data_IF_685543386514
#
_entry.id   IF_685543386514
#
_cell.length_a   1.000
_cell.length_b   1.000
_cell.length_c   1.000
_cell.angle_alpha   90.00
_cell.angle_beta   90.00
_cell.angle_gamma   90.00
#
_symmetry.space_group_name_H-M   'P 1'
#
loop_
_entity.id
_entity.type
_entity.pdbx_description
1 polymer ?
#
# COMPACT_ATOMS: atom_id res chain seq x y z
N UNK A 1 -20.97 -17.93 2.53
CA UNK A 1 -19.61 -16.47 2.71
C UNK A 1 -19.19 -17.44 3.90
N UNK A 2 -19.75 -17.16 4.83
CA UNK A 2 -19.39 -17.44 6.03
C UNK A 2 -18.49 -19.36 6.37
N UNK A 3 -19.17 -20.19 5.85
CA UNK A 3 -19.00 -21.23 6.20
C UNK A 3 -17.46 -21.53 4.78
N UNK A 4 -17.45 -20.49 3.78
CA UNK A 4 -15.80 -20.72 2.66
C UNK A 4 -15.09 -20.00 3.60
N UNK A 5 -15.43 -18.83 4.23
CA UNK A 5 -14.32 -18.32 5.02
C UNK A 5 -13.54 -19.05 5.93
N UNK A 6 -14.24 -19.48 6.48
CA UNK A 6 -14.07 -20.90 7.67
C UNK A 6 -12.97 -22.21 6.85
N UNK A 7 -13.38 -22.35 6.02
CA UNK A 7 -12.59 -23.41 5.13
C UNK A 7 -11.42 -22.65 4.97
N UNK A 8 -10.97 -21.55 3.91
CA UNK A 8 -10.21 -21.00 3.87
C UNK A 8 -9.23 -20.96 5.25
N UNK A 9 -9.78 -20.42 6.44
CA UNK A 9 -8.80 -19.92 7.20
C UNK A 9 -8.38 -21.63 8.19
N UNK A 10 -9.09 -22.68 7.72
CA UNK A 10 -8.43 -23.87 8.41
C UNK A 10 -7.62 -24.27 7.54
N UNK A 11 -7.91 -24.01 5.93
CA UNK A 11 -6.65 -24.48 5.18
C UNK A 11 -5.44 -23.64 5.23
N UNK A 12 -5.47 -22.33 5.54
CA UNK A 12 -4.16 -21.57 5.61
C UNK A 12 -4.07 -22.12 7.33
N UNK A 13 -4.68 -21.96 8.23
CA UNK A 13 -4.05 -22.55 9.55
C UNK A 13 -3.29 -23.93 9.61
N UNK A 14 -3.75 -24.61 8.50
CA UNK A 14 -2.78 -25.86 8.25
C UNK A 14 -1.75 -26.27 7.31
N UNK A 15 -1.64 -25.36 6.58
CA UNK A 15 -0.25 -25.20 6.07
C UNK A 15 0.73 -24.16 6.87
N UNK A 16 0.28 -22.85 7.28
CA UNK A 16 0.98 -22.43 8.41
C UNK A 16 2.04 -22.84 9.71
N UNK A 17 1.03 -24.51 10.38
CA UNK A 17 1.38 -24.85 11.49
C UNK A 17 2.52 -26.43 10.13
N UNK A 18 1.69 -26.77 9.53
CA UNK A 18 2.78 -27.54 8.69
C UNK A 18 3.87 -27.19 8.28
N UNK A 19 3.97 -25.77 7.80
CA UNK A 19 5.07 -25.26 7.35
C UNK A 19 5.99 -24.58 8.79
N UNK A 20 5.29 -24.36 9.94
CA UNK A 20 6.32 -24.35 11.07
C UNK A 20 7.10 -25.51 11.58
N UNK A 21 6.36 -26.63 11.75
CA UNK A 21 6.84 -27.91 12.07
C UNK A 21 8.12 -28.75 11.08
N UNK A 22 7.56 -28.49 9.69
CA UNK A 22 8.46 -28.79 8.53
C UNK A 22 9.99 -27.71 8.70
N UNK A 23 9.85 -26.98 9.12
CA UNK A 23 10.74 -26.31 9.17
C UNK A 23 11.18 -25.65 10.52
N UNK A 24 11.25 -26.27 11.78
CA UNK A 24 11.74 -25.96 13.19
C UNK A 24 12.89 -25.89 13.72
N UNK A 25 14.01 -26.57 11.87
CA UNK A 25 15.35 -26.35 12.72
C UNK A 25 15.43 -24.81 12.67
N UNK A 26 16.43 -24.44 13.71
CA UNK A 26 16.81 -23.24 14.08
C UNK A 26 18.20 -23.09 13.10
N UNK A 27 18.10 -21.69 13.39
CA UNK A 27 19.02 -21.18 12.36
C UNK A 27 19.68 -19.94 13.02
N UNK A 28 21.11 -19.23 12.99
CA UNK A 28 21.84 -18.90 13.52
C UNK A 28 21.64 -17.05 13.07
N UNK A 29 21.17 -16.20 12.89
CA UNK A 29 20.79 -14.83 12.44
C UNK A 29 22.16 -14.20 13.29
N UNK A 30 23.10 -13.98 12.06
CA UNK A 30 24.00 -12.65 12.91
C UNK A 30 24.05 -11.36 12.60
N UNK A 31 23.70 -10.47 14.13
CA UNK A 31 23.32 -9.12 13.72
C UNK A 31 24.82 -8.17 14.14
N UNK A 32 24.51 -7.23 13.92
CA UNK A 32 25.57 -6.08 14.00
C UNK A 32 25.89 -5.96 15.61
N UNK A 33 25.57 -6.89 16.67
CA UNK A 33 25.70 -6.62 18.44
C UNK A 33 25.48 -7.98 18.91
N UNK A 34 25.90 -8.78 18.00
CA UNK A 34 25.75 -10.55 18.28
C UNK A 34 24.60 -11.41 17.41
N UNK A 35 24.58 -12.88 17.64
CA UNK A 35 24.08 -13.72 16.97
C UNK A 35 22.71 -14.09 17.59
N UNK A 36 22.24 -14.79 17.09
CA UNK A 36 20.81 -15.43 17.89
C UNK A 36 20.53 -16.67 17.17
N UNK A 37 19.82 -17.92 18.06
CA UNK A 37 19.24 -18.74 17.73
C UNK A 37 17.55 -18.36 16.99
N UNK A 38 17.21 -18.38 15.96
CA UNK A 38 15.90 -18.77 16.05
C UNK A 38 15.36 -19.78 14.51
N UNK A 39 14.18 -20.14 15.12
CA UNK A 39 13.41 -21.55 14.08
C UNK A 39 13.71 -20.47 12.58
N UNK A 40 13.52 -21.36 11.37
CA UNK A 40 13.55 -20.73 10.26
C UNK A 40 12.08 -20.38 9.78
N UNK A 41 11.45 -20.94 10.10
CA UNK A 41 9.55 -20.60 9.83
C UNK A 41 9.75 -19.15 10.89
N UNK A 42 9.98 -19.09 11.85
CA UNK A 42 9.79 -17.75 12.61
C UNK A 42 10.68 -16.39 11.48
N UNK A 43 11.72 -16.68 11.34
CA UNK A 43 12.59 -15.63 10.59
C UNK A 43 11.89 -15.59 9.44
N UNK A 44 11.72 -16.40 8.70
CA UNK A 44 10.75 -16.01 7.08
C UNK A 44 9.26 -15.09 7.57
N UNK A 45 8.51 -15.71 8.38
CA UNK A 45 7.71 -14.86 8.57
C UNK A 45 7.63 -13.59 8.90
N UNK A 46 8.77 -13.36 9.88
CA UNK A 46 8.96 -11.92 10.35
C UNK A 46 9.43 -10.91 9.05
N UNK A 47 10.19 -11.79 8.56
CA UNK A 47 11.27 -11.00 7.35
C UNK A 47 9.49 -10.71 5.96
N UNK A 48 8.71 -11.48 5.62
CA UNK A 48 7.51 -11.44 5.15
C UNK A 48 6.65 -10.41 5.39
N UNK A 49 6.58 -10.40 7.15
CA UNK A 49 5.72 -9.34 7.55
C UNK A 49 6.48 -7.67 7.38
N UNK A 50 7.77 -7.71 7.75
CA UNK A 50 8.76 -6.48 7.18
C UNK A 50 8.35 -6.00 6.34
N UNK A 51 8.58 -7.35 5.16
CA UNK A 51 8.55 -6.68 3.85
C UNK A 51 7.67 -6.22 3.89
N UNK A 52 6.15 -6.60 3.44
CA UNK A 52 4.55 -6.20 3.34
C UNK A 52 4.49 -5.04 4.10
N UNK A 53 5.44 -4.74 5.19
CA UNK A 53 4.91 -3.67 5.97
C UNK A 53 5.55 -2.14 5.34
N UNK A 54 7.16 -2.38 5.16
CA UNK A 54 7.65 -1.65 4.04
C UNK A 54 7.40 -1.22 2.77
N UNK A 55 6.62 -2.43 2.08
CA UNK A 55 5.87 -2.12 0.95
C UNK A 55 4.52 -1.45 0.96
N UNK A 56 4.17 -1.25 1.76
CA UNK A 56 2.44 -0.30 2.31
C UNK A 56 3.15 1.02 2.42
N UNK A 57 4.19 1.06 3.26
CA UNK A 57 4.99 2.27 3.46
C UNK A 57 5.70 3.53 2.26
N UNK A 58 5.86 2.24 1.22
CA UNK A 58 6.45 2.97 -0.06
C UNK A 58 5.51 3.41 -0.65
N UNK A 59 4.03 2.54 -0.87
CA UNK A 59 2.94 3.00 -1.66
C UNK A 59 2.41 3.93 -0.57
N UNK A 60 2.21 4.12 0.43
CA UNK A 60 1.61 5.55 1.02
C UNK A 60 2.49 6.88 0.50
N UNK A 61 3.48 6.73 0.50
CA UNK A 61 4.26 7.88 -0.36
C UNK A 61 3.38 8.16 -1.56
N UNK A 62 3.45 7.11 -2.69
CA UNK A 62 3.23 7.25 -4.04
C UNK A 62 1.32 8.27 -3.95
N UNK A 63 0.58 7.35 -3.09
CA UNK A 63 -0.91 7.34 -2.92
C UNK A 63 -0.63 9.30 -2.40
N UNK A 64 -0.14 9.19 -1.81
CA UNK A 64 -0.35 10.64 -0.57
C UNK A 64 0.09 11.45 -2.29
N UNK A 65 1.45 11.62 -2.64
CA UNK A 65 1.21 12.53 -3.73
C UNK A 65 0.56 12.63 -4.95
N UNK A 66 0.02 11.12 -5.12
CA UNK A 66 -1.30 11.29 -6.18
C UNK A 66 -2.62 12.10 -5.73
N UNK A 67 -2.56 12.36 -4.55
CA UNK A 67 -3.79 12.44 -3.77
C UNK A 67 -3.69 14.11 -4.30
N UNK A 68 -2.30 14.79 -3.53
CA UNK A 68 -2.43 15.80 -3.99
C UNK A 68 -2.27 16.66 -5.28
N UNK A 69 -1.66 15.69 -6.26
CA UNK A 69 -1.84 16.36 -7.27
C UNK A 69 -3.31 16.06 -8.37
N UNK A 70 -4.16 14.96 -7.84
CA UNK A 70 -5.78 15.12 -8.32
C UNK A 70 -6.37 16.48 -7.63
N UNK A 71 -6.18 16.73 -6.43
CA UNK A 71 -6.58 18.05 -6.13
C UNK A 71 -5.98 19.40 -6.52
N UNK A 72 -4.36 19.64 -7.01
CA UNK A 72 -4.34 20.94 -8.09
C UNK A 72 -4.86 20.42 -9.07
N UNK A 73 -5.41 19.30 -9.77
CA UNK A 73 -5.53 19.06 -11.49
C UNK A 73 -7.07 19.81 -10.93
N UNK A 74 -7.68 19.22 -10.20
CA UNK A 74 -9.64 19.98 -10.29
C UNK A 74 -9.74 21.17 -10.07
N UNK A 75 -8.43 21.63 -9.39
CA UNK A 75 -8.42 23.31 -9.19
C UNK A 75 -8.05 24.07 -10.28
N UNK A 76 -7.09 23.57 -11.43
CA UNK A 76 -7.07 23.91 -12.30
C UNK A 76 -8.25 23.62 -13.47
N UNK A 77 -8.86 22.66 -13.48
CA UNK A 77 -9.96 22.67 -14.38
C UNK A 77 -11.25 23.89 -13.84
N UNK A 78 -11.68 24.02 -12.35
CA UNK A 78 -12.56 24.56 -11.91
C UNK A 78 -12.14 25.74 -12.59
N UNK A 79 -10.61 26.32 -12.37
CA UNK A 79 -10.23 28.04 -12.88
C UNK A 79 -10.49 28.01 -14.66
N UNK A 80 -9.62 27.04 -15.36
CA UNK A 80 -10.32 26.91 -16.69
C UNK A 80 -11.89 27.33 -17.12
N UNK A 81 -12.62 26.53 -16.38
CA UNK A 81 -14.21 26.43 -16.64
C UNK A 81 -14.79 27.57 -16.46
N UNK A 82 -14.34 28.11 -15.03
CA UNK A 82 -14.54 30.33 -14.69
C UNK A 82 -13.93 30.70 -15.70
N UNK A 83 -12.92 31.10 -16.45
CA UNK A 83 -12.06 31.62 -17.53
C UNK A 83 -13.25 31.64 -18.83
N UNK A 84 -13.49 30.45 -19.37
CA UNK A 84 -14.43 30.13 -20.35
C UNK A 84 -15.96 30.58 -20.44
N UNK A 85 -16.38 30.90 -18.98
CA UNK A 85 -17.44 31.39 -18.91
C UNK A 85 -17.70 32.84 -18.69
N UNK A 86 -16.11 33.34 -17.97
CA UNK A 86 -16.08 34.86 -18.02
C UNK A 86 -16.00 35.51 -19.47
N UNK A 87 -15.14 34.78 -20.31
CA UNK A 87 -14.89 35.26 -21.50
C UNK A 87 -16.45 35.25 -22.61
N UNK A 88 -17.06 34.20 -22.27
CA UNK A 88 -18.35 34.41 -22.85
C UNK A 88 -19.41 35.40 -22.35
N UNK A 89 -19.34 35.91 -21.24
CA UNK A 89 -19.96 36.35 -20.60
C UNK A 89 -19.72 38.20 -21.03
N UNK A 90 -18.76 38.68 -21.58
CA UNK A 90 -18.08 39.71 -22.01
C UNK A 90 -18.83 39.91 -23.33
N UNK A 91 -19.76 41.42 -23.18
CA UNK A 91 -20.19 41.82 -24.13
C UNK A 91 -19.25 42.19 -25.10
N UNK A 92 -19.65 42.04 -26.40
CA UNK A 92 -19.42 42.39 -27.68
C UNK A 92 -19.24 43.96 -27.40
N UNK A 93 -17.94 44.30 -27.53
CA UNK A 93 -17.21 46.03 -27.58
C UNK A 93 -17.45 46.18 -29.08
N UNK A 94 -19.27 46.96 -29.59
CA UNK A 94 -19.15 47.46 -30.94
C UNK A 94 -18.17 48.80 -30.86
N UNK A 95 -17.24 48.72 -31.12
CA UNK A 95 -16.35 49.82 -31.50
C UNK A 95 -16.67 50.02 -33.46
N UNK A 96 -17.48 50.92 -33.25
CA UNK A 96 -17.93 51.89 -34.62
C UNK A 96 -19.58 51.38 -34.60
#
# INVERSE_FOLDING_TARGET
MRILSLGILLIVLLLGLSFAVLNSDSIIVNYYLGEREVPLSVALVLSLILGALLGIIASLSVILRQRTRISALNRSVTMTEKEVINLRSLPIKDDH
#
